data_IF_525348184357
#
_entry.id   IF_525348184357
#
_cell.length_a   1.000
_cell.length_b   1.000
_cell.length_c   1.000
_cell.angle_alpha   90.00
_cell.angle_beta   90.00
_cell.angle_gamma   90.00
#
_symmetry.space_group_name_H-M   'P 1'
#
loop_
_entity.id
_entity.type
_entity.pdbx_description
1 polymer ?
#
# COMPACT_ATOMS: atom_id res chain seq x y z
N UNK A 1 8.29 -19.76 -12.58
CA UNK A 1 9.02 -18.61 -11.52
C UNK A 1 9.19 -17.79 -12.29
N UNK A 2 8.20 -16.67 -12.29
CA UNK A 2 8.79 -15.31 -12.14
C UNK A 2 9.53 -14.53 -11.34
N UNK A 3 11.27 -14.56 -11.68
CA UNK A 3 12.31 -13.86 -11.36
C UNK A 3 11.83 -12.33 -10.53
N UNK A 4 11.38 -11.94 -9.86
CA UNK A 4 11.56 -10.93 -8.71
C UNK A 4 13.00 -9.62 -9.12
N UNK A 5 12.90 -8.72 -9.84
CA UNK A 5 14.43 -8.12 -9.67
C UNK A 5 14.32 -7.03 -8.82
N UNK A 6 14.85 -6.78 -7.81
CA UNK A 6 15.26 -5.79 -6.94
C UNK A 6 15.67 -4.50 -7.98
N UNK A 7 14.88 -3.13 -7.90
CA UNK A 7 15.80 -2.42 -8.15
C UNK A 7 15.78 -1.02 -7.70
N UNK A 8 15.66 -1.01 -6.58
CA UNK A 8 15.57 -0.14 -5.49
C UNK A 8 15.57 -0.65 -4.38
N UNK A 9 16.44 -0.19 -3.09
CA UNK A 9 16.38 -0.38 -1.47
C UNK A 9 15.73 1.04 -1.05
N UNK A 10 14.42 0.68 -0.21
CA UNK A 10 13.94 1.70 0.00
C UNK A 10 14.58 1.71 1.83
N UNK A 11 14.32 3.18 2.77
CA UNK A 11 14.88 3.31 3.74
C UNK A 11 13.98 2.77 4.75
N UNK A 12 14.50 2.59 6.02
CA UNK A 12 13.77 1.91 6.69
C UNK A 12 12.49 2.73 7.52
N UNK A 13 12.04 3.87 7.48
CA UNK A 13 11.36 4.82 7.73
C UNK A 13 10.55 5.14 6.56
N UNK A 14 10.87 4.72 5.48
CA UNK A 14 9.89 4.39 3.63
C UNK A 14 9.28 2.81 4.40
N UNK A 15 9.64 2.02 4.25
CA UNK A 15 9.50 0.82 4.64
C UNK A 15 8.50 0.86 6.02
N UNK A 16 8.88 1.25 7.33
CA UNK A 16 7.46 1.74 8.56
C UNK A 16 6.49 1.93 7.98
N UNK A 17 6.63 3.36 7.12
CA UNK A 17 5.82 4.05 6.36
C UNK A 17 4.85 3.18 5.67
N UNK A 18 4.96 2.56 4.78
CA UNK A 18 4.34 1.52 3.71
C UNK A 18 3.94 0.32 4.45
N UNK A 19 4.22 -0.19 5.51
CA UNK A 19 3.72 -1.43 6.57
C UNK A 19 2.67 -1.19 7.14
N UNK A 20 3.20 0.10 7.40
CA UNK A 20 1.74 1.37 8.61
C UNK A 20 0.35 1.53 7.73
N UNK A 21 0.68 1.74 6.56
CA UNK A 21 -0.23 1.59 5.46
C UNK A 21 -1.19 0.39 5.56
N UNK A 22 -0.15 -0.76 4.97
CA UNK A 22 -0.94 -1.99 4.95
C UNK A 22 -1.70 -2.62 5.90
N UNK A 23 -0.36 -2.04 7.30
CA UNK A 23 -1.53 -3.34 8.36
C UNK A 23 -2.89 -2.48 8.49
N UNK A 24 -2.74 -1.23 8.53
CA UNK A 24 -4.30 -0.59 8.36
C UNK A 24 -5.46 -0.66 7.19
N UNK A 25 -4.97 -0.86 6.51
CA UNK A 25 -6.02 -1.16 5.09
C UNK A 25 -6.15 -2.87 5.73
N UNK A 26 -5.35 -3.59 6.20
CA UNK A 26 -5.91 -4.99 6.28
C UNK A 26 -6.89 -5.13 7.71
N UNK A 27 -6.53 -4.76 8.48
CA UNK A 27 -7.68 -4.09 9.68
C UNK A 27 -9.20 -3.49 9.59
N UNK A 28 -9.05 -2.83 8.32
CA UNK A 28 -9.78 -2.11 8.00
C UNK A 28 -10.90 -2.93 7.18
N UNK A 29 -10.26 -3.60 5.93
CA UNK A 29 -10.58 -4.41 5.39
C UNK A 29 -11.43 -5.65 6.25
N UNK A 30 -10.22 -6.26 7.09
CA UNK A 30 -11.20 -7.03 8.42
C UNK A 30 -12.34 -6.94 9.18
N UNK A 31 -12.26 -5.52 9.41
CA UNK A 31 -13.41 -4.46 10.02
C UNK A 31 -14.68 -4.90 9.12
N UNK A 32 -14.39 -4.53 7.95
CA UNK A 32 -15.42 -3.94 6.89
C UNK A 32 -16.23 -5.36 7.05
N UNK A 33 -15.64 -6.56 7.06
CA UNK A 33 -15.71 -7.63 6.52
C UNK A 33 -16.96 -8.08 7.99
N UNK A 34 -17.05 -7.78 8.80
CA UNK A 34 -17.41 -7.96 10.41
C UNK A 34 -18.56 -7.03 10.07
N UNK A 35 -18.37 -6.27 9.66
CA UNK A 35 -19.04 -5.31 10.29
C UNK A 35 -20.58 -5.00 8.83
N UNK A 36 -20.52 -5.63 7.69
CA UNK A 36 -21.33 -5.93 6.55
C UNK A 36 -22.31 -6.66 6.80
N UNK A 37 -22.59 -7.44 7.98
CA UNK A 37 -23.32 -8.29 8.15
C UNK A 37 -24.58 -7.86 8.99
N UNK A 38 -24.71 -6.59 9.84
CA UNK A 38 -25.28 -6.12 10.70
C UNK A 38 -25.99 -4.75 10.65
N UNK A 39 -26.99 -4.17 10.03
CA UNK A 39 -27.18 -2.20 9.96
C UNK A 39 -27.27 -2.17 11.45
N UNK A 40 -26.80 -2.62 12.66
CA UNK A 40 -26.85 -1.96 13.60
C UNK A 40 -25.19 -1.14 13.67
N UNK A 41 -24.63 -1.29 12.79
CA UNK A 41 -23.22 -0.99 12.63
C UNK A 41 -23.00 -0.42 11.18
N UNK A 42 -24.24 0.42 10.65
CA UNK A 42 -24.13 1.18 9.48
C UNK A 42 -22.96 2.69 9.47
N UNK A 43 -23.38 3.05 10.62
CA UNK A 43 -22.46 4.21 11.22
C UNK A 43 -20.94 4.09 10.67
N UNK A 44 -20.55 2.95 11.56
CA UNK A 44 -19.10 2.57 12.21
C UNK A 44 -18.86 1.99 10.20
N UNK A 45 -19.58 1.49 9.50
CA UNK A 45 -19.32 0.94 8.36
C UNK A 45 -18.95 2.60 7.33
N UNK A 46 -19.39 3.28 7.27
CA UNK A 46 -19.57 4.37 6.84
C UNK A 46 -17.74 4.88 7.42
N UNK A 47 -17.81 5.13 8.60
CA UNK A 47 -16.47 5.47 9.07
C UNK A 47 -15.72 4.75 8.66
N UNK A 48 -15.61 3.34 8.26
CA UNK A 48 -14.07 2.36 7.83
C UNK A 48 -14.37 2.81 6.09
N UNK A 49 -15.35 3.01 5.57
CA UNK A 49 -15.23 3.17 4.18
C UNK A 49 -14.42 5.20 3.74
N UNK A 50 -15.07 5.77 4.83
CA UNK A 50 -14.32 7.05 4.27
C UNK A 50 -12.70 7.08 5.38
N UNK A 51 -12.62 5.93 6.14
CA UNK A 51 -10.83 5.63 6.44
C UNK A 51 -10.22 5.16 5.57
N UNK A 52 -11.04 4.17 4.79
CA UNK A 52 -9.94 3.52 3.57
C UNK A 52 -9.85 4.33 2.28
N UNK A 53 -10.63 5.36 2.38
CA UNK A 53 -9.90 6.33 1.42
C UNK A 53 -9.08 6.78 1.99
N UNK A 54 -9.00 7.61 3.13
CA UNK A 54 -8.12 8.41 3.59
C UNK A 54 -6.11 7.78 3.19
N UNK A 55 -6.55 6.07 3.38
CA UNK A 55 -5.16 5.13 3.59
C UNK A 55 -4.71 5.29 1.77
N UNK A 56 -5.31 5.29 0.99
CA UNK A 56 -5.66 5.18 -0.75
C UNK A 56 -4.91 6.26 -0.63
N UNK A 57 -5.27 7.81 -0.48
CA UNK A 57 -4.69 8.96 -0.43
C UNK A 57 -2.84 9.02 0.38
N UNK A 58 -3.20 8.44 1.28
CA UNK A 58 -1.77 8.32 2.01
C UNK A 58 -0.81 7.55 1.28
N UNK A 59 -1.31 6.16 0.84
CA UNK A 59 -0.63 5.15 -0.04
C UNK A 59 -0.22 5.97 -1.82
N UNK A 60 -0.97 6.75 -2.48
CA UNK A 60 -0.88 7.31 -3.12
C UNK A 60 0.56 8.55 -3.00
N UNK A 61 0.24 9.28 -2.05
CA UNK A 61 1.08 10.50 -1.87
C UNK A 61 2.36 9.44 -1.70
N UNK A 62 2.60 8.54 -0.79
CA UNK A 62 3.41 7.62 -0.29
C UNK A 62 4.69 7.49 -1.59
N UNK A 63 3.57 7.17 -2.20
CA UNK A 63 4.26 5.98 -3.89
C UNK A 63 4.81 7.43 -4.63
N UNK A 64 4.03 8.29 -4.70
CA UNK A 64 4.77 9.85 -5.73
C UNK A 64 5.91 9.63 -5.01
N UNK A 65 6.20 10.36 -3.77
CA UNK A 65 7.40 10.95 -3.09
C UNK A 65 8.36 9.94 -3.39
N UNK A 66 7.90 8.63 -3.40
CA UNK A 66 9.28 7.42 -3.76
C UNK A 66 9.59 7.55 -4.71
N UNK A 67 8.18 7.59 -5.66
CA UNK A 67 8.66 7.74 -8.00
C UNK A 67 9.54 8.72 -7.81
N UNK A 68 9.21 9.62 -7.17
CA UNK A 68 10.23 11.14 -7.44
C UNK A 68 11.21 11.15 -6.57
N UNK A 69 11.80 10.57 -5.71
CA UNK A 69 13.07 10.30 -4.75
C UNK A 69 13.79 9.43 -5.53
N UNK A 70 13.38 7.97 -5.95
CA UNK A 70 14.00 7.48 -6.22
C UNK A 70 14.25 7.38 -8.46
N UNK A 71 13.51 8.44 -9.13
CA UNK A 71 13.08 8.63 -10.28
C UNK A 71 12.81 7.23 -11.18
N UNK A 72 11.72 6.72 -10.33
CA UNK A 72 11.86 5.13 -10.94
C UNK A 72 10.51 5.48 -11.88
N UNK A 73 10.29 6.73 -12.71
CA UNK A 73 9.45 7.37 -13.63
C UNK A 73 10.34 6.28 -15.36
N UNK A 74 11.31 6.12 -14.96
CA UNK A 74 11.63 5.29 -16.11
C UNK A 74 10.94 3.85 -16.16
N UNK A 75 10.53 3.21 -14.97
CA UNK A 75 9.63 2.42 -15.04
C UNK A 75 8.50 2.27 -14.95
N UNK A 76 7.84 3.49 -15.72
CA UNK A 76 5.89 3.41 -15.69
C UNK A 76 5.33 2.70 -16.51
N UNK A 77 6.26 2.17 -17.41
CA UNK A 77 5.37 0.76 -18.34
C UNK A 77 5.84 -0.43 -17.40
N UNK A 78 6.02 -0.91 -16.49
CA UNK A 78 6.31 -2.08 -15.90
C UNK A 78 5.47 -2.07 -14.46
N UNK A 79 5.20 -3.12 -14.01
CA UNK A 79 4.41 -3.38 -13.11
C UNK A 79 5.79 -3.34 -11.75
N UNK A 80 5.85 -2.26 -10.84
CA UNK A 80 6.29 -2.42 -9.74
C UNK A 80 6.24 -2.45 -8.45
N UNK A 81 6.95 -3.37 -7.48
CA UNK A 81 6.34 -4.12 -6.31
C UNK A 81 7.28 -3.29 -4.89
N UNK A 82 6.24 -3.22 -4.09
CA UNK A 82 7.01 -2.91 -3.06
C UNK A 82 6.56 -4.06 -1.70
N UNK A 83 7.92 -4.62 -1.30
CA UNK A 83 8.07 -5.37 -0.37
C UNK A 83 8.98 -4.45 1.10
N UNK A 84 7.78 -4.38 1.68
CA UNK A 84 8.55 -3.69 2.92
C UNK A 84 9.25 -4.63 3.67
N UNK A 85 9.11 -5.60 3.91
CA UNK A 85 9.98 -6.65 4.66
C UNK A 85 11.44 -6.85 4.59
N UNK A 86 11.66 -6.71 3.06
CA UNK A 86 12.43 -6.61 2.47
C UNK A 86 13.20 -5.36 1.72
N UNK A 87 12.41 -4.35 2.25
CA UNK A 87 12.76 -2.97 2.24
C UNK A 87 13.45 -2.12 0.96
N UNK A 88 12.42 -2.80 -0.26
CA UNK A 88 12.95 -2.91 -1.68
C UNK A 88 11.77 -2.88 -2.61
N UNK A 89 12.22 -2.27 -3.76
CA UNK A 89 11.07 -2.30 -5.01
C UNK A 89 11.61 -3.21 -6.12
N UNK A 90 10.41 -3.70 -6.90
CA UNK A 90 10.70 -4.87 -7.09
C UNK A 90 10.54 -4.50 -8.63
N UNK A 91 10.74 -5.32 -9.77
CA UNK A 91 10.05 -5.56 -11.06
C UNK A 91 9.84 -7.04 -11.12
N UNK A 92 8.48 -7.34 -11.02
CA UNK A 92 7.81 -8.57 -11.99
C UNK A 92 8.46 -8.80 -13.42
N UNK A 93 9.03 -9.64 -13.91
CA UNK A 93 9.64 -10.09 -14.78
C UNK A 93 8.20 -10.88 -15.25
N UNK A 94 7.30 -10.49 -16.21
CA UNK A 94 6.26 -11.22 -16.79
C UNK A 94 7.02 -12.26 -17.91
#
# INVERSE_FOLDING_TARGET
>A
MSAMKVIQIISDAEAETIETIIEKKQALENLNILLKEDDKYKEVLLKCISENEKIKKDYEQWWEEVITKYNLNKYQSESLYVDYTQKCIQLNDI
#
